data_IF_435513585833
#
_entry.id   IF_435513585833
#
_cell.length_a   1.000
_cell.length_b   1.000
_cell.length_c   1.000
_cell.angle_alpha   90.00
_cell.angle_beta   90.00
_cell.angle_gamma   90.00
#
_symmetry.space_group_name_H-M   'P 1'
#
loop_
_entity.id
_entity.type
_entity.pdbx_description
1 polymer ?
#
# COMPACT_ATOMS: atom_id res chain seq x y z
N UNK A 1 7.27 17.71 -0.82
CA UNK A 1 6.15 18.00 0.01
C UNK A 1 5.90 16.29 0.26
N UNK A 2 5.54 15.47 1.05
CA UNK A 2 4.87 14.24 1.23
C UNK A 2 2.84 14.14 0.82
N UNK A 3 2.77 12.99 0.27
CA UNK A 3 2.01 12.65 -0.38
C UNK A 3 1.46 11.27 0.31
N UNK A 4 -0.05 10.95 0.61
CA UNK A 4 -0.59 9.85 0.64
C UNK A 4 -0.37 8.98 -0.81
N UNK A 5 -0.36 7.43 -1.01
CA UNK A 5 -0.34 6.95 -1.66
C UNK A 5 -0.85 5.44 -1.18
N UNK A 6 -1.54 4.53 -2.41
CA UNK A 6 -1.99 3.20 -2.31
C UNK A 6 -1.05 2.83 -3.21
N UNK A 7 -0.56 1.70 -2.39
CA UNK A 7 0.46 0.73 -3.24
C UNK A 7 -0.46 -0.35 -2.96
N UNK A 8 -0.70 -1.27 -3.93
CA UNK A 8 -0.78 -3.09 -4.36
C UNK A 8 -0.02 -3.48 -4.99
N UNK A 9 0.14 -4.69 -4.58
CA UNK A 9 0.89 -5.97 -5.64
C UNK A 9 -0.24 -6.71 -6.24
N UNK A 10 0.09 -7.88 -7.37
CA UNK A 10 0.19 -8.61 -7.90
C UNK A 10 1.26 -9.92 -7.94
N UNK A 11 1.95 -10.44 -7.50
CA UNK A 11 2.81 -11.64 -7.44
C UNK A 11 2.22 -12.80 -6.74
N UNK A 12 2.59 -14.07 -7.51
CA UNK A 12 2.59 -15.36 -7.25
C UNK A 12 3.30 -16.29 -6.87
N UNK A 13 4.40 -15.46 -6.97
CA UNK A 13 5.64 -16.50 -6.40
C UNK A 13 5.47 -15.87 -4.66
N UNK A 14 5.45 -17.31 -3.55
CA UNK A 14 5.18 -16.99 -2.00
C UNK A 14 6.85 -16.41 -1.61
N UNK A 15 7.91 -16.71 -1.95
CA UNK A 15 9.32 -16.21 -1.79
C UNK A 15 9.54 -14.76 -1.94
N UNK A 16 9.20 -14.28 -3.30
CA UNK A 16 9.35 -12.65 -3.90
C UNK A 16 8.09 -11.62 -3.09
N UNK A 17 6.95 -12.63 -2.91
CA UNK A 17 5.82 -11.89 -2.69
C UNK A 17 6.51 -11.45 -0.46
N UNK A 18 6.76 -12.50 -0.29
CA UNK A 18 7.27 -12.28 1.33
C UNK A 18 8.24 -11.20 1.09
N UNK A 19 9.29 -11.03 -0.13
CA UNK A 19 10.57 -9.89 0.09
C UNK A 19 9.59 -8.71 -0.57
N UNK A 20 8.48 -8.50 -0.94
CA UNK A 20 8.14 -7.29 -1.30
C UNK A 20 7.25 -6.53 -0.38
N UNK A 21 6.22 -7.75 0.36
CA UNK A 21 6.02 -7.32 1.46
C UNK A 21 6.72 -6.62 2.49
N UNK A 22 7.80 -7.27 3.06
CA UNK A 22 8.88 -6.54 3.90
C UNK A 22 9.79 -5.65 3.52
N UNK A 23 9.46 -5.13 2.26
CA UNK A 23 10.00 -4.24 1.81
C UNK A 23 8.92 -2.70 1.78
N UNK A 24 7.94 -3.03 1.79
CA UNK A 24 6.96 -2.35 1.64
C UNK A 24 6.17 -1.81 3.11
N UNK A 25 6.36 -2.78 4.21
CA UNK A 25 6.43 -2.51 5.45
C UNK A 25 7.49 -1.90 6.23
N UNK A 26 8.85 -1.73 5.45
CA UNK A 26 9.57 -0.39 5.76
C UNK A 26 9.21 0.65 5.51
N UNK A 27 8.37 1.10 4.68
CA UNK A 27 8.24 2.23 4.13
C UNK A 27 6.41 2.91 4.41
N UNK A 28 5.83 2.37 5.23
CA UNK A 28 4.46 2.32 5.41
C UNK A 28 3.37 1.19 6.06
N UNK A 29 2.15 1.43 5.83
CA UNK A 29 1.16 0.87 6.60
C UNK A 29 0.93 -0.56 5.73
N UNK A 30 0.79 -1.38 6.01
CA UNK A 30 -0.19 -3.01 5.33
C UNK A 30 -1.73 -2.87 5.79
N UNK A 31 -2.22 -2.50 4.43
CA UNK A 31 -3.37 -2.52 4.86
C UNK A 31 -4.71 -3.31 4.74
N UNK A 32 -4.13 -4.30 3.96
CA UNK A 32 -4.79 -5.30 3.10
C UNK A 32 -3.53 -6.55 2.87
N UNK A 33 -3.90 -7.91 2.62
CA UNK A 33 -2.92 -8.80 2.09
C UNK A 33 -1.91 -8.08 1.01
N UNK A 34 -2.25 -7.78 0.27
CA UNK A 34 -1.49 -7.20 -1.39
C UNK A 34 -1.55 -5.67 -1.19
N UNK A 35 -2.34 -4.98 -0.36
CA UNK A 35 -2.43 -3.53 -0.39
C UNK A 35 -1.52 -2.38 0.76
N UNK A 36 -0.66 -1.47 0.64
CA UNK A 36 -0.57 -0.86 1.98
C UNK A 36 -0.53 0.40 1.15
N UNK A 37 -0.42 1.83 2.50
CA UNK A 37 -0.61 2.67 2.37
C UNK A 37 0.43 3.53 2.87
N UNK A 38 0.86 4.54 2.10
CA UNK A 38 2.41 4.92 2.12
C UNK A 38 2.42 6.76 2.35
N UNK A 39 3.43 7.49 3.24
CA UNK A 39 3.16 8.61 3.20
C UNK A 39 4.62 8.85 2.97
N UNK A 40 4.67 9.31 1.78
CA UNK A 40 5.94 9.39 1.43
C UNK A 40 6.34 11.07 0.76
N UNK A 41 7.07 11.46 0.48
CA UNK A 41 8.20 12.72 -0.77
C UNK A 41 7.83 11.46 -1.95
N UNK A 42 8.33 12.37 -3.18
CA UNK A 42 8.48 11.37 -4.60
C UNK A 42 9.87 10.91 -4.52
N UNK A 43 11.08 10.98 -3.78
CA UNK A 43 11.98 10.60 -3.58
C UNK A 43 12.10 9.18 -2.73
N UNK A 44 11.35 9.37 -1.79
CA UNK A 44 11.21 8.02 -0.71
C UNK A 44 10.29 7.35 -1.65
N UNK A 45 9.42 7.36 -2.49
CA UNK A 45 9.02 6.75 -3.03
C UNK A 45 9.72 6.22 -4.72
N UNK A 46 10.90 6.93 -5.36
CA UNK A 46 11.54 6.61 -6.08
C UNK A 46 12.72 5.11 -5.64
N UNK A 47 13.21 5.52 -4.40
CA UNK A 47 13.64 4.98 -3.48
C UNK A 47 13.20 3.50 -3.24
N UNK A 48 11.86 3.26 -2.95
CA UNK A 48 10.86 2.74 -2.88
C UNK A 48 11.13 1.65 -3.96
N UNK A 49 10.48 2.26 -5.59
CA UNK A 49 10.75 1.64 -6.72
C UNK A 49 12.02 0.74 -7.20
N UNK A 50 12.83 1.46 -6.81
CA UNK A 50 14.17 0.94 -6.65
C UNK A 50 14.59 -0.74 -6.18
N UNK A 51 14.16 -0.10 -4.54
CA UNK A 51 14.13 -1.55 -3.75
C UNK A 51 13.34 -2.49 -4.35
N UNK A 52 12.30 -2.14 -4.75
CA UNK A 52 10.92 -3.80 -5.26
C UNK A 52 11.57 -3.84 -6.77
N UNK A 53 11.68 -3.24 -7.34
CA UNK A 53 12.73 -3.62 -8.79
C UNK A 53 14.03 -4.48 -8.72
N UNK A 54 14.27 -4.76 -7.11
CA UNK A 54 15.27 -5.87 -7.06
C UNK A 54 14.84 -7.37 -7.08
N UNK A 55 13.48 -7.26 -6.15
CA UNK A 55 12.81 -8.63 -6.19
C UNK A 55 11.64 -8.72 -6.78
N UNK A 56 11.16 -8.05 -8.16
CA UNK A 56 9.94 -8.40 -8.97
C UNK A 56 10.64 -9.12 -9.91
N UNK A 57 9.90 -9.98 -10.77
CA UNK A 57 10.40 -10.56 -11.54
C UNK A 57 9.17 -9.85 -13.30
N UNK A 58 9.15 -10.00 -14.35
CA UNK A 58 8.86 -9.66 -15.31
C UNK A 58 7.45 -9.38 -15.06
N UNK A 59 6.54 -11.03 -14.52
CA UNK A 59 5.25 -11.07 -14.42
C UNK A 59 4.83 -10.33 -13.44
N UNK A 60 5.48 -9.72 -12.29
CA UNK A 60 4.91 -9.76 -10.76
C UNK A 60 4.51 -7.67 -11.17
N UNK A 61 3.39 -7.69 -10.79
CA UNK A 61 2.90 -6.43 -10.99
C UNK A 61 2.53 -5.40 -10.16
N UNK A 62 2.86 -4.16 -9.54
CA UNK A 62 3.24 -3.08 -8.62
C UNK A 62 2.31 -1.90 -9.18
N UNK A 63 1.27 -1.35 -8.72
CA UNK A 63 0.23 -0.32 -8.73
C UNK A 63 0.43 0.57 -7.68
N UNK A 64 0.64 1.96 -8.26
CA UNK A 64 0.71 3.24 -7.17
C UNK A 64 -0.23 3.95 -7.74
N UNK A 65 -0.80 4.16 -6.49
CA UNK A 65 -2.17 5.96 -6.51
C UNK A 65 -1.75 6.47 -5.87
N UNK A 66 -1.13 7.64 -5.86
CA UNK A 66 -1.34 9.15 -4.93
C UNK A 66 -2.90 9.67 -5.19
N UNK A 67 -2.48 9.90 -4.02
CA UNK A 67 -4.02 10.04 -3.01
C UNK A 67 -4.03 11.62 -2.67
N UNK A 68 -4.67 12.60 -3.05
CA UNK A 68 -5.35 13.43 -2.64
C UNK A 68 -5.78 13.33 -0.87
N UNK A 69 -6.29 14.99 -0.40
CA UNK A 69 -5.88 14.93 1.05
C UNK A 69 -7.40 14.04 1.33
N UNK A 70 -8.57 14.60 0.71
CA UNK A 70 -9.90 13.90 0.85
C UNK A 70 -9.51 12.89 0.69
N UNK A 71 -9.11 12.40 -0.27
CA UNK A 71 -9.18 10.02 -0.75
C UNK A 71 -8.55 10.06 0.38
N UNK A 72 -7.73 10.33 0.82
CA UNK A 72 -6.65 9.37 2.07
C UNK A 72 -7.89 9.49 3.17
N UNK A 73 -8.46 10.82 3.36
CA UNK A 73 -9.08 10.49 4.52
C UNK A 73 -10.69 9.61 4.62
N UNK A 74 -10.63 9.57 3.60
CA UNK A 74 -12.11 8.69 3.40
C UNK A 74 -11.69 7.20 2.86
N UNK A 75 -10.48 6.57 2.98
CA UNK A 75 -10.02 5.53 2.54
C UNK A 75 -10.61 4.44 3.79
N UNK A 76 -10.96 3.42 3.70
CA UNK A 76 -11.68 2.77 4.96
C UNK A 76 -11.73 1.24 4.71
N UNK A 77 -11.40 0.56 5.66
CA UNK A 77 -11.44 -1.12 5.58
C UNK A 77 -12.80 -1.92 5.85
N UNK A 78 -13.16 -2.70 5.45
CA UNK A 78 -13.71 -3.58 5.53
C UNK A 78 -13.79 -4.88 5.63
N UNK A 79 -14.00 -5.37 6.83
CA UNK A 79 -13.27 -6.88 7.58
C UNK A 79 -14.95 -7.85 7.62
N UNK A 80 -14.81 -9.33 6.87
CA UNK A 80 -15.65 -9.64 6.84
C UNK A 80 -16.53 -10.44 8.07
N UNK A 81 -17.68 -10.08 8.81
CA UNK A 81 -18.22 -9.99 9.71
C UNK A 81 -18.46 -8.90 11.20
N UNK A 82 -19.06 -8.20 10.62
CA UNK A 82 -20.38 -7.35 11.03
C UNK A 82 -21.38 -6.91 10.44
N UNK A 83 -22.54 -6.80 10.62
CA UNK A 83 -23.78 -6.14 10.02
C UNK A 83 -22.76 -4.96 9.25
N UNK A 84 -23.83 -4.30 8.16
CA UNK A 84 -23.01 -3.45 7.68
C UNK A 84 -23.28 -2.17 9.00
N UNK A 85 -21.45 -1.56 9.02
CA UNK A 85 -21.53 -0.80 10.04
C UNK A 85 -22.29 0.59 9.83
N UNK A 86 -23.08 1.43 10.31
CA UNK A 86 -23.39 2.91 10.29
C UNK A 86 -22.42 3.37 9.70
N UNK A 87 -21.03 2.99 10.30
CA UNK A 87 -19.61 3.81 9.49
C UNK A 87 -18.72 2.98 9.70
N UNK A 88 -18.00 3.02 8.36
CA UNK A 88 -16.66 2.18 8.17
C UNK A 88 -15.74 2.71 9.08
N UNK A 89 -14.86 1.87 9.71
CA UNK A 89 -13.33 2.71 10.12
C UNK A 89 -12.44 3.19 9.60
N UNK A 90 -12.45 4.63 8.90
CA UNK A 90 -11.67 5.29 8.06
C UNK A 90 -10.18 5.18 8.92
N UNK A 91 -8.91 4.79 7.65
CA UNK A 91 -7.51 4.95 8.38
C UNK A 91 -6.76 6.11 8.76
N UNK A 92 -6.61 6.26 9.67
CA UNK A 92 -6.31 8.00 10.54
C UNK A 92 -4.92 8.55 9.60
N UNK A 93 -5.39 9.79 9.43
CA UNK A 93 -4.10 10.73 9.34
C UNK A 93 -3.64 11.54 10.03
N UNK A 94 -2.32 11.58 10.36
CA UNK A 94 -1.55 11.52 11.15
C UNK A 94 -1.03 13.27 10.41
#
# INVERSE_FOLDING_TARGET
MKHWRLVSYDIREPKRLRRVAKIMEGFGERIQYSVFRIYSTDKELEKLRWKLAKVTEEEDNIFYLTLCTKCASGAHTQEKKSAWPEAPKTLKIL
#
